data_IF_386905149634
#
_entry.id   IF_386905149634
#
_cell.length_a   1.000
_cell.length_b   1.000
_cell.length_c   1.000
_cell.angle_alpha   90.00
_cell.angle_beta   90.00
_cell.angle_gamma   90.00
#
_symmetry.space_group_name_H-M   'P 1'
#
loop_
_entity.id
_entity.type
_entity.pdbx_description
1 polymer ?
#
# COMPACT_ATOMS: atom_id res chain seq x y z
N UNK A 1 5.92 -19.81 -2.26
CA UNK A 1 5.88 -20.32 -2.66
C UNK A 1 6.56 -20.08 -3.90
N UNK A 2 6.99 -21.59 -4.93
CA UNK A 2 7.41 -21.04 -6.64
C UNK A 2 6.94 -21.34 -6.99
N UNK A 3 6.42 -20.15 -8.06
CA UNK A 3 4.96 -19.76 -9.03
C UNK A 3 5.80 -19.36 -10.12
N UNK A 4 5.53 -20.27 -11.19
CA UNK A 4 6.63 -19.39 -12.48
C UNK A 4 5.58 -18.39 -13.27
N UNK A 5 4.29 -18.65 -12.98
CA UNK A 5 3.07 -18.14 -13.79
C UNK A 5 3.00 -16.61 -12.80
N UNK A 6 2.97 -16.65 -11.48
CA UNK A 6 2.77 -15.53 -11.38
C UNK A 6 4.72 -14.70 -11.09
N UNK A 7 5.43 -15.43 -11.49
CA UNK A 7 6.78 -14.89 -11.56
C UNK A 7 6.67 -13.65 -12.46
N UNK A 8 5.75 -14.44 -13.66
CA UNK A 8 6.01 -13.80 -15.27
C UNK A 8 5.02 -12.70 -15.22
N UNK A 9 3.72 -13.10 -14.51
CA UNK A 9 2.66 -11.67 -14.22
C UNK A 9 3.13 -10.27 -13.54
N UNK A 10 3.81 -10.82 -12.23
CA UNK A 10 4.92 -9.45 -11.40
C UNK A 10 5.82 -9.21 -12.58
N UNK A 11 6.71 -9.64 -13.30
CA UNK A 11 7.23 -9.37 -14.14
C UNK A 11 6.89 -7.91 -15.23
N UNK A 12 5.62 -8.57 -15.71
CA UNK A 12 5.19 -7.88 -16.40
C UNK A 12 4.95 -6.23 -15.92
N UNK A 13 4.28 -6.59 -14.28
CA UNK A 13 3.20 -5.65 -14.40
C UNK A 13 4.59 -4.64 -13.94
N UNK A 14 5.91 -5.13 -13.59
CA UNK A 14 7.01 -4.10 -13.45
C UNK A 14 7.41 -3.35 -14.56
N UNK A 15 7.44 -4.57 -16.03
CA UNK A 15 7.75 -3.35 -17.17
C UNK A 15 6.32 -2.95 -17.79
N UNK A 16 5.17 -2.39 -17.53
CA UNK A 16 4.49 -2.12 -18.04
C UNK A 16 4.49 -0.64 -17.79
N UNK A 17 4.44 0.58 -18.64
CA UNK A 17 4.95 2.02 -18.60
C UNK A 17 2.86 2.67 -18.47
N UNK A 18 2.56 1.99 -19.03
CA UNK A 18 1.13 2.52 -19.09
C UNK A 18 0.49 2.47 -17.99
N UNK A 19 -0.11 3.14 -17.38
CA UNK A 19 -0.94 3.20 -15.92
C UNK A 19 -1.82 2.35 -15.72
N UNK A 20 -2.60 2.65 -17.00
CA UNK A 20 -3.99 1.78 -16.90
C UNK A 20 -4.15 0.10 -17.39
N UNK A 21 -2.96 -0.39 -18.33
CA UNK A 21 -2.37 -1.66 -18.70
C UNK A 21 -1.98 -2.36 -17.32
N UNK A 22 -0.85 -1.29 -16.67
CA UNK A 22 -0.40 -1.91 -15.61
C UNK A 22 -1.21 -1.91 -14.44
N UNK A 23 -2.79 -1.33 -13.96
CA UNK A 23 -3.15 -1.66 -12.86
C UNK A 23 -4.64 -2.81 -13.68
N UNK A 24 -4.63 -3.00 -14.51
CA UNK A 24 -5.35 -4.30 -14.95
C UNK A 24 -4.15 -5.42 -14.81
N UNK A 25 -2.59 -5.45 -15.36
CA UNK A 25 -2.43 -6.42 -14.83
C UNK A 25 -2.30 -6.86 -13.31
N UNK A 26 -2.16 -5.92 -12.21
CA UNK A 26 -2.26 -6.19 -10.70
C UNK A 26 -3.50 -6.55 -10.72
N UNK A 27 -4.56 -6.07 -11.23
CA UNK A 27 -5.97 -7.01 -10.68
C UNK A 27 -6.14 -8.13 -11.30
N UNK A 28 -5.54 -8.74 -12.32
CA UNK A 28 -5.63 -10.20 -12.74
C UNK A 28 -4.05 -10.78 -12.06
N UNK A 29 -3.73 -10.34 -11.18
CA UNK A 29 -2.66 -11.00 -10.34
C UNK A 29 -3.55 -11.00 -9.36
N UNK A 30 -4.21 -9.73 -8.45
CA UNK A 30 -4.81 -10.06 -7.14
C UNK A 30 -6.25 -11.04 -7.72
N UNK A 31 -6.53 -11.63 -8.73
CA UNK A 31 -7.97 -12.80 -8.92
C UNK A 31 -7.00 -14.20 -8.86
N UNK A 32 -6.08 -14.25 -9.52
CA UNK A 32 -4.85 -15.10 -9.72
C UNK A 32 -4.42 -15.86 -8.14
N UNK A 33 -3.88 -14.45 -7.28
CA UNK A 33 -4.42 -15.04 -5.95
C UNK A 33 -4.70 -15.32 -5.24
N UNK A 34 -5.97 -14.62 -5.57
CA UNK A 34 -6.89 -15.17 -5.11
C UNK A 34 -7.37 -16.64 -5.13
N UNK A 35 -7.61 -17.12 -6.04
CA UNK A 35 -7.63 -18.72 -6.68
C UNK A 35 -7.04 -19.58 -6.32
N UNK A 36 -4.95 -19.14 -5.73
CA UNK A 36 -4.32 -19.79 -5.22
C UNK A 36 -4.55 -19.89 -3.72
N UNK A 37 -4.98 -18.65 -2.94
CA UNK A 37 -5.25 -18.87 -1.57
C UNK A 37 -4.05 -19.08 -0.95
N UNK A 38 -2.68 -19.10 -1.22
CA UNK A 38 -1.24 -18.98 -0.75
C UNK A 38 -1.23 -18.36 0.69
N UNK A 39 -1.77 -16.66 0.82
CA UNK A 39 -2.16 -16.56 2.13
C UNK A 39 -3.38 -16.17 2.58
N UNK A 40 -4.07 -16.52 3.38
CA UNK A 40 -5.32 -15.93 4.15
C UNK A 40 -5.41 -14.23 4.36
N UNK A 41 -5.99 -13.27 3.50
CA UNK A 41 -6.61 -12.40 3.56
C UNK A 41 -7.47 -12.47 4.95
N UNK A 42 -7.21 -11.63 5.82
CA UNK A 42 -7.95 -10.89 6.87
C UNK A 42 -7.72 -9.55 6.57
N UNK A 43 -8.80 -8.58 7.37
CA UNK A 43 -9.03 -7.33 7.14
C UNK A 43 -7.48 -6.49 8.23
N UNK A 44 -7.02 -5.69 7.37
CA UNK A 44 -6.37 -4.72 7.88
C UNK A 44 -6.57 -4.20 9.26
N UNK A 45 -5.50 -4.04 9.96
CA UNK A 45 -5.80 -3.24 11.19
C UNK A 45 -6.42 -2.11 11.40
N UNK A 46 -6.71 -0.78 11.99
CA UNK A 46 -7.09 0.77 11.55
C UNK A 46 -5.58 1.00 12.50
N UNK A 47 -5.14 2.20 12.47
CA UNK A 47 -3.84 2.69 12.55
C UNK A 47 -4.54 3.65 13.29
N UNK A 48 -4.56 3.64 14.51
CA UNK A 48 -4.41 5.39 15.64
C UNK A 48 -3.53 5.95 16.47
N UNK A 49 -3.88 7.32 15.83
CA UNK A 49 -2.46 8.04 15.73
C UNK A 49 -2.87 8.86 17.35
N UNK A 50 -2.38 9.66 18.23
CA UNK A 50 -2.90 10.27 19.20
C UNK A 50 -1.66 11.33 19.23
N UNK A 51 -1.82 12.77 19.71
CA UNK A 51 -0.72 13.91 19.65
C UNK A 51 -1.56 14.94 20.68
N UNK A 52 -0.59 15.04 21.76
CA UNK A 52 -1.03 16.79 22.03
C UNK A 52 -1.90 18.19 21.49
N UNK A 53 -2.71 18.89 21.89
CA UNK A 53 -3.10 19.81 21.34
C UNK A 53 -2.51 20.90 20.45
N UNK A 54 -1.18 20.93 21.09
CA UNK A 54 -0.44 21.85 20.64
C UNK A 54 0.31 21.11 19.70
N UNK A 55 0.37 20.17 19.22
CA UNK A 55 0.39 19.76 17.91
C UNK A 55 -0.54 20.02 16.78
N UNK A 56 0.51 21.21 16.12
CA UNK A 56 -0.29 21.13 14.49
C UNK A 56 -0.39 21.02 13.17
N UNK A 57 -0.68 21.27 12.62
CA UNK A 57 -0.62 20.47 11.40
C UNK A 57 -0.29 19.29 10.57
N UNK A 58 -0.58 18.03 11.84
CA UNK A 58 -0.51 16.86 11.61
C UNK A 58 -1.92 16.67 10.86
N UNK A 59 -1.31 15.56 9.96
CA UNK A 59 -2.67 14.70 9.12
C UNK A 59 -2.34 13.66 9.36
N UNK A 60 -3.55 12.69 9.74
CA UNK A 60 -3.20 10.79 9.37
C UNK A 60 -3.24 11.06 8.09
N UNK A 61 -2.25 9.98 7.70
CA UNK A 61 -2.15 8.74 6.59
C UNK A 61 -2.09 7.39 6.66
N UNK A 62 -2.98 6.87 5.57
CA UNK A 62 -3.03 5.48 5.51
C UNK A 62 -1.42 4.68 5.04
N UNK A 63 -0.72 4.31 5.95
CA UNK A 63 0.26 3.46 5.16
C UNK A 63 1.61 3.57 6.26
N UNK A 64 3.08 3.49 6.00
CA UNK A 64 4.14 3.50 6.39
C UNK A 64 4.68 5.05 6.73
N UNK A 65 4.52 5.81 5.61
CA UNK A 65 5.15 6.91 5.35
C UNK A 65 4.72 8.55 6.42
N UNK A 66 5.60 8.18 7.25
CA UNK A 66 5.46 9.33 8.34
C UNK A 66 5.91 10.37 7.95
N UNK A 67 7.84 10.16 7.87
CA UNK A 67 8.29 11.32 7.28
C UNK A 67 8.01 12.58 6.82
N UNK A 68 7.07 12.43 5.66
CA UNK A 68 6.53 13.43 5.04
C UNK A 68 5.25 13.89 5.74
N UNK A 69 5.03 13.65 6.39
CA UNK A 69 3.83 14.33 7.82
C UNK A 69 4.28 15.55 8.40
N UNK A 70 5.56 14.69 8.85
CA UNK A 70 6.23 15.72 9.88
C UNK A 70 6.95 17.23 9.54
N UNK A 71 7.03 17.13 7.98
CA UNK A 71 7.58 18.37 7.56
C UNK A 71 6.58 19.32 7.74
N UNK A 72 5.32 19.23 7.85
CA UNK A 72 4.35 20.14 7.78
C UNK A 72 3.10 20.23 8.94
N UNK A 73 4.21 19.96 9.77
CA UNK A 73 3.76 19.54 11.44
C UNK A 73 4.61 20.49 12.48
N UNK A 74 4.30 21.05 13.35
CA UNK A 74 4.79 22.15 14.00
C UNK A 74 3.93 21.99 15.52
N UNK A 75 5.04 22.66 16.58
CA UNK A 75 4.63 22.82 18.00
C UNK A 75 4.06 24.38 18.21
N UNK A 76 2.84 24.58 18.82
CA UNK A 76 2.02 25.77 19.02
C UNK A 76 2.25 26.42 20.73
N UNK A 77 3.03 26.95 21.08
CA UNK A 77 3.54 26.80 22.38
C UNK A 77 3.76 28.19 22.60
#
# INVERSE_FOLDING_TARGET
VADAELSKMLTAQRREMDPKKRKQIVDDIQRYLADKAYYVYVPQWPQYVAHPNYVKGFRHHDGYGLGMRLLFTWLDK
#
